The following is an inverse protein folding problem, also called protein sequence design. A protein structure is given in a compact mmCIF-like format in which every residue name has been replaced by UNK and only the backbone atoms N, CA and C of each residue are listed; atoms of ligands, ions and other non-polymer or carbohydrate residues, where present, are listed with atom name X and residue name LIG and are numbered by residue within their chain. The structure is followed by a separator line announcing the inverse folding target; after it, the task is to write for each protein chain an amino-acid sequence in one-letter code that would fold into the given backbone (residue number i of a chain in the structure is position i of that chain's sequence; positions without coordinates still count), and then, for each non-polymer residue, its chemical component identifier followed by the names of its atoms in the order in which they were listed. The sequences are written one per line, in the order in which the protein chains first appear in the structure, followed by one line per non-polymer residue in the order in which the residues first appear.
data_IF_087331743260
#
_entry.id   IF_087331743260
#
_cell.length_a   1.000
_cell.length_b   1.000
_cell.length_c   1.000
_cell.angle_alpha   90.00
_cell.angle_beta   90.00
_cell.angle_gamma   90.00
#
_symmetry.space_group_name_H-M   'P 1'
#
loop_
_entity.id
_entity.type
_entity.pdbx_description
1 polymer ?
#
# COMPACT_ATOMS: atom_id res chain seq x y z
N UNK A 1 -5.47 18.22 2.77
CA UNK A 1 -5.59 17.94 3.19
C UNK A 1 -5.08 18.25 2.23
N UNK A 2 -5.47 18.34 1.37
CA UNK A 2 -4.48 17.61 1.09
C UNK A 2 -4.09 17.63 -0.17
N UNK A 3 -3.43 17.84 -0.97
CA UNK A 3 -2.38 18.32 -1.71
C UNK A 3 -3.31 17.15 -2.78
N UNK A 4 -3.58 15.95 -2.44
CA UNK A 4 -3.97 15.03 -3.19
C UNK A 4 -5.92 15.40 -3.81
N UNK A 5 -6.40 16.43 -2.91
CA UNK A 5 -7.23 17.25 -3.77
C UNK A 5 -7.12 17.99 -4.99
N UNK A 6 -6.23 18.66 -5.04
CA UNK A 6 -5.67 19.46 -5.61
C UNK A 6 -5.67 18.66 -7.24
N UNK A 7 -5.32 17.56 -7.39
CA UNK A 7 -5.29 16.75 -8.41
C UNK A 7 -6.22 16.88 -9.13
N UNK A 8 -7.70 16.83 -8.85
CA UNK A 8 -8.57 16.75 -10.10
C UNK A 8 -8.93 17.98 -11.10
N UNK A 9 -8.25 18.90 -10.35
CA UNK A 9 -8.04 20.21 -10.89
C UNK A 9 -7.29 20.17 -12.49
N UNK A 10 -7.53 21.05 -12.92
CA UNK A 10 -6.50 20.99 -13.79
C UNK A 10 -6.40 19.92 -15.12
N UNK A 11 -7.58 19.28 -14.76
CA UNK A 11 -7.38 18.32 -16.20
C UNK A 11 -6.09 16.74 -15.91
N UNK A 12 -5.53 16.76 -14.86
CA UNK A 12 -4.96 15.86 -14.40
C UNK A 12 -3.40 16.12 -15.20
N UNK A 13 -2.93 16.75 -15.69
CA UNK A 13 -2.14 16.22 -16.83
C UNK A 13 -0.67 16.68 -15.81
N UNK A 14 -0.57 17.38 -14.95
CA UNK A 14 0.20 17.83 -13.91
C UNK A 14 0.54 17.58 -13.05
N UNK A 15 -0.70 16.54 -12.53
CA UNK A 15 -0.74 16.18 -11.32
C UNK A 15 0.38 15.16 -10.40
N UNK A 16 1.07 16.10 -9.69
CA UNK A 16 1.92 15.27 -8.74
C UNK A 16 1.13 14.04 -7.53
N UNK A 17 1.53 13.08 -7.59
CA UNK A 17 1.43 12.16 -6.54
C UNK A 17 2.33 11.78 -5.56
N UNK A 18 2.06 11.72 -4.21
CA UNK A 18 3.25 11.48 -3.62
C UNK A 18 2.57 10.51 -2.39
N UNK A 19 3.46 9.43 -1.87
CA UNK A 19 3.23 8.76 -1.04
C UNK A 19 3.14 9.50 0.22
N UNK A 20 2.34 9.71 1.45
CA UNK A 20 2.75 10.68 2.50
C UNK A 20 2.31 10.05 3.80
N UNK A 21 3.56 10.34 4.35
CA UNK A 21 3.35 9.52 5.90
C UNK A 21 3.29 10.66 7.08
N UNK A 22 2.67 10.42 7.91
CA UNK A 22 2.04 11.40 8.50
C UNK A 22 2.56 10.91 10.17
N UNK A 23 3.14 11.46 11.12
CA UNK A 23 3.61 11.29 12.45
C UNK A 23 3.35 12.49 13.29
N UNK A 24 2.33 11.87 13.87
CA UNK A 24 1.87 12.32 15.26
C UNK A 24 2.78 12.67 16.31
N UNK A 25 2.27 12.68 17.78
CA UNK A 25 3.72 12.64 18.72
C UNK A 25 3.79 11.31 19.17
N UNK A 26 3.59 10.43 18.71
CA UNK A 26 3.80 8.83 19.05
C UNK A 26 5.35 8.45 17.94
N UNK A 27 5.76 7.02 18.22
CA UNK A 27 6.55 6.66 17.36
C UNK A 27 6.43 6.12 16.65
N UNK A 28 5.18 6.36 15.55
CA UNK A 28 4.76 5.78 14.51
C UNK A 28 4.78 6.82 13.04
N UNK A 29 5.14 6.54 12.38
CA UNK A 29 4.31 7.06 10.90
C UNK A 29 3.29 6.39 10.19
N UNK A 30 2.09 6.78 9.87
CA UNK A 30 0.97 6.28 9.15
C UNK A 30 0.65 6.75 8.25
N UNK A 31 0.56 6.10 6.93
CA UNK A 31 -0.29 6.35 5.80
C UNK A 31 -1.84 6.08 5.61
N UNK A 32 -2.69 6.43 4.62
CA UNK A 32 -3.99 5.72 4.79
C UNK A 32 -4.09 5.70 2.98
N UNK A 33 -4.89 5.04 3.09
CA UNK A 33 -6.00 4.44 1.80
C UNK A 33 -5.06 3.91 0.64
N UNK A 34 -4.72 4.98 -0.17
CA UNK A 34 -4.32 4.30 -1.60
C UNK A 34 -2.53 4.26 -1.10
N UNK A 35 -2.19 5.26 -0.19
CA UNK A 35 -1.02 4.81 0.39
C UNK A 35 -0.52 3.75 0.45
N UNK A 36 -1.40 3.26 1.74
CA UNK A 36 -1.61 2.45 2.44
C UNK A 36 -1.37 0.85 1.58
N UNK A 37 -1.96 0.54 0.47
CA UNK A 37 -1.62 -0.66 -0.02
C UNK A 37 -0.43 -0.40 -0.97
N UNK A 38 0.19 1.13 -1.18
CA UNK A 38 1.62 0.54 -1.92
C UNK A 38 2.33 0.16 -0.53
N UNK A 39 2.12 0.66 0.94
CA UNK A 39 3.30 -0.03 1.62
C UNK A 39 2.83 -1.69 1.91
N UNK A 40 2.11 -1.37 1.90
CA UNK A 40 1.09 -3.23 1.68
C UNK A 40 2.65 -3.49 0.49
N UNK A 41 2.24 -3.49 -0.43
CA UNK A 41 2.78 -3.88 -1.80
C UNK A 41 4.08 -3.95 -1.22
N UNK A 42 4.78 -3.14 -0.83
CA UNK A 42 6.31 -3.08 -1.30
C UNK A 42 7.07 -3.71 0.33
N UNK A 43 6.29 -3.22 1.78
CA UNK A 43 6.35 -3.94 2.51
C UNK A 43 5.86 -5.13 3.40
N UNK A 44 4.52 -5.39 2.80
CA UNK A 44 4.16 -6.39 3.57
C UNK A 44 3.23 -5.57 5.09
N UNK A 45 3.14 -4.70 4.76
CA UNK A 45 2.84 -4.05 6.26
C UNK A 45 1.47 -3.94 6.42
N UNK A 46 0.71 -4.39 7.39
CA UNK A 46 -0.75 -4.56 6.96
C UNK A 46 -1.46 -3.68 7.47
N UNK A 47 -2.32 -3.63 6.25
CA UNK A 47 -3.42 -2.31 6.35
C UNK A 47 -4.84 -2.43 6.63
N UNK A 48 -5.08 -2.00 7.95
CA UNK A 48 -5.98 -2.18 8.83
C UNK A 48 -7.25 -1.97 8.01
N UNK A 49 -8.55 -1.95 8.99
CA UNK A 49 -9.90 -1.91 8.46
C UNK A 49 -10.24 -0.33 8.12
N UNK A 50 -9.97 0.53 8.84
CA UNK A 50 -9.75 1.81 8.37
C UNK A 50 -9.00 2.66 7.60
N UNK A 51 -8.27 1.51 7.01
CA UNK A 51 -7.74 2.12 5.73
C UNK A 51 -5.78 2.56 6.00
N UNK A 52 -6.02 2.35 7.19
CA UNK A 52 -4.51 2.82 7.88
C UNK A 52 -3.31 1.87 7.45
N UNK A 53 -2.29 2.61 7.62
CA UNK A 53 -0.95 1.05 7.64
C UNK A 53 0.22 2.50 8.62
N UNK A 54 1.05 1.62 9.23
CA UNK A 54 1.44 1.90 10.51
C UNK A 54 2.90 1.05 10.09
N UNK A 55 3.94 2.07 10.71
CA UNK A 55 5.23 1.60 10.89
C UNK A 55 6.12 1.99 11.82
N UNK A 56 7.18 1.38 12.76
CA UNK A 56 7.86 2.30 13.44
C UNK A 56 8.63 3.42 13.39
N UNK A 57 8.84 4.22 14.00
CA UNK A 57 9.70 5.33 13.17
C UNK A 57 11.38 5.15 12.79
N UNK A 58 12.08 3.87 13.66
CA UNK A 58 13.54 3.32 13.43
C UNK A 58 13.16 2.55 12.08
N UNK A 59 12.14 2.37 11.33
CA UNK A 59 12.03 1.40 10.54
C UNK A 59 12.50 2.91 9.04
N UNK A 60 11.76 4.22 9.42
CA UNK A 60 11.81 4.83 8.40
C UNK A 60 12.87 5.31 7.56
N UNK A 61 14.02 4.83 8.00
CA UNK A 61 15.33 4.87 6.80
C UNK A 61 15.16 3.84 6.01
N UNK A 62 14.93 2.85 6.21
CA UNK A 62 14.54 1.68 5.44
C UNK A 62 13.50 1.55 4.12
N UNK A 63 12.34 2.22 4.87
CA UNK A 63 11.39 2.85 3.52
C UNK A 63 11.22 3.57 2.88
N UNK A 64 12.25 4.47 3.26
CA UNK A 64 12.98 5.95 2.48
C UNK A 64 13.85 5.23 1.51
N UNK A 65 14.73 4.70 1.79
CA UNK A 65 16.00 3.91 0.74
C UNK A 65 15.16 3.03 -0.40
N UNK A 66 14.10 2.31 -0.03
CA UNK A 66 13.17 2.02 -0.53
C UNK A 66 12.22 2.55 -1.99
N UNK A 67 11.88 3.87 -1.06
CA UNK A 67 11.03 4.61 -2.16
C UNK A 67 12.03 5.40 -3.16
N UNK A 68 13.36 5.27 -3.06
CA UNK A 68 14.23 6.28 -3.50
C UNK A 68 14.92 5.06 -4.70
N UNK A 69 15.44 4.14 -4.37
CA UNK A 69 15.61 2.75 -5.17
C UNK A 69 13.81 2.59 -6.20
N UNK A 70 12.65 2.68 -5.70
CA UNK A 70 12.06 2.61 -6.62
C UNK A 70 11.36 4.05 -7.64
N UNK A 71 11.77 4.96 -7.11
CA UNK A 71 11.74 6.34 -7.32
C UNK A 71 10.21 6.52 -7.33
N UNK A 72 9.74 6.66 -6.09
CA UNK A 72 8.43 7.25 -5.82
C UNK A 72 8.63 8.49 -4.96
N UNK A 73 7.42 9.11 -5.34
CA UNK A 73 7.97 10.24 -4.55
C UNK A 73 7.38 10.41 -2.93
N UNK A 74 7.80 11.47 -2.50
CA UNK A 74 7.16 10.93 -0.85
C UNK A 74 6.89 12.43 -0.35
N UNK A 75 6.07 12.72 0.79
CA UNK A 75 6.11 13.90 1.69
C UNK A 75 6.08 13.07 3.22
N UNK A 76 6.83 13.72 4.46
CA UNK A 76 6.98 13.40 5.47
C UNK A 76 6.39 14.70 6.54
N UNK A 77 5.55 14.68 7.16
CA UNK A 77 4.35 14.90 7.49
C UNK A 77 4.58 15.09 9.19
N UNK A 78 5.35 15.66 9.71
CA UNK A 78 5.49 15.56 11.77
C UNK A 78 5.06 17.03 12.07
N UNK A 79 4.39 16.82 13.03
CA UNK A 79 3.88 17.96 14.35
C UNK A 79 4.80 18.96 14.64
N UNK A 80 4.75 20.31 14.23
CA UNK A 80 5.65 20.91 14.49
C UNK A 80 6.32 21.29 13.97
N UNK A 81 7.20 20.84 12.22
CA UNK A 81 8.02 20.58 11.96
C UNK A 81 7.41 20.45 10.25
N UNK A 82 8.77 21.23 9.46
CA UNK A 82 8.45 21.82 8.11
C UNK A 82 8.76 19.93 7.66
N UNK A 83 7.31 20.33 6.20
CA UNK A 83 7.49 19.04 5.61
C UNK A 83 8.92 19.03 4.63
N UNK A 84 9.06 17.42 5.01
CA UNK A 84 10.19 16.85 3.86
C UNK A 84 9.43 16.38 2.63
N UNK A 85 10.04 16.65 1.41
CA UNK A 85 9.37 16.30 0.37
C UNK A 85 10.24 16.20 -0.53
N UNK A 86 10.30 14.61 -1.40
CA UNK A 86 11.20 14.08 -1.98
C UNK A 86 10.47 14.29 -3.39
N UNK A 87 10.47 14.86 -4.33
CA UNK A 87 9.70 14.50 -5.97
C UNK A 87 10.47 14.25 -7.06
N UNK A 88 10.30 13.23 -7.08
CA UNK A 88 10.86 12.86 -8.82
C UNK A 88 10.83 13.17 -9.75
N UNK A 89 9.54 14.17 -9.84
CA UNK A 89 8.90 14.53 -11.14
C UNK A 89 8.78 13.75 -12.15
N UNK A 90 9.57 13.79 -13.24
CA UNK A 90 8.39 12.77 -14.44
C UNK A 90 9.01 11.32 -14.33
N UNK A 91 9.85 11.75 -13.21
CA UNK A 91 10.33 9.67 -12.88
C UNK A 91 9.66 9.35 -12.00
N UNK A 92 8.75 9.75 -11.53
CA UNK A 92 8.12 9.37 -10.22
C UNK A 92 7.11 8.25 -10.77
N UNK A 93 7.33 7.04 -9.87
CA UNK A 93 6.54 5.72 -9.79
C UNK A 93 5.73 5.62 -9.20
N UNK A 94 4.77 6.60 -8.70
CA UNK A 94 3.46 6.76 -7.68
C UNK A 94 2.96 5.88 -8.54
N UNK A 95 1.99 6.62 -9.75
CA UNK A 95 1.12 5.81 -10.63
C UNK A 95 0.92 4.32 -11.17
N UNK A 96 2.28 4.13 -11.10
CA UNK A 96 2.77 2.35 -11.45
C UNK A 96 2.75 1.36 -10.57
N UNK A 97 3.16 1.94 -8.99
CA UNK A 97 3.22 0.94 -8.17
C UNK A 97 1.56 1.40 -7.46
N UNK A 98 0.42 2.34 -7.77
CA UNK A 98 -0.49 2.46 -7.20
C UNK A 98 -1.29 1.38 -7.86
N UNK A 99 -1.07 1.34 -9.54
CA UNK A 99 -1.48 0.18 -10.19
C UNK A 99 -1.53 -0.61 -9.64
N UNK A 100 -0.10 -1.38 -9.21
CA UNK A 100 0.37 -2.35 -9.00
C UNK A 100 -0.15 -3.18 -7.33
N UNK A 101 -0.26 -1.67 -6.94
CA UNK A 101 -1.17 -2.37 -5.87
C UNK A 101 -2.60 -2.61 -5.31
N UNK A 102 -3.32 -2.03 -5.98
CA UNK A 102 -4.69 -2.09 -6.58
C UNK A 102 -5.37 -3.12 -6.90
N UNK A 103 -3.97 -3.96 -8.00
CA UNK A 103 -4.11 -5.39 -8.33
C UNK A 103 -4.01 -6.43 -7.44
N UNK A 104 -2.92 -5.81 -6.54
CA UNK A 104 -2.89 -6.75 -5.56
C UNK A 104 -3.92 -7.04 -4.59
N UNK A 105 -4.24 -5.74 -4.30
CA UNK A 105 -5.44 -6.04 -3.19
C UNK A 105 -6.41 -6.54 -3.70
N UNK A 106 -7.19 -6.44 -5.14
CA UNK A 106 -7.75 -7.30 -5.83
C UNK A 106 -7.86 -8.66 -5.31
N UNK A 107 -6.77 -9.28 -5.67
CA UNK A 107 -6.44 -10.70 -5.72
C UNK A 107 -6.18 -11.33 -4.42
N UNK A 108 -5.67 -10.76 -3.40
CA UNK A 108 -5.92 -10.43 -1.83
C UNK A 108 -7.75 -10.64 -1.68
N UNK A 109 -8.02 -10.00 -2.03
CA UNK A 109 -9.68 -10.14 -1.40
C UNK A 109 -10.29 -11.07 -1.90
N UNK A 110 -9.92 -11.88 -3.42
CA UNK A 110 -10.37 -13.47 -3.92
C UNK A 110 -10.08 -13.95 -3.46
N UNK A 111 -8.73 -14.07 -3.34
CA UNK A 111 -8.18 -15.74 -2.71
C UNK A 111 -9.33 -15.20 -0.86
N UNK A 112 -8.59 -14.41 -0.51
CA UNK A 112 -9.67 -14.38 1.36
C UNK A 112 -11.06 -14.53 1.30
N UNK A 113 -11.62 -14.57 0.03
CA UNK A 113 -13.10 -15.19 -0.35
C UNK A 113 -13.12 -16.57 -0.57
N UNK A 114 -12.12 -17.04 -1.07
CA UNK A 114 -11.82 -18.37 -1.16
C UNK A 114 -11.78 -19.36 -0.15
N UNK A 115 -10.69 -18.96 0.51
CA UNK A 115 -10.00 -19.31 1.90
C UNK A 115 -11.49 -19.29 2.94
N UNK A 116 -12.12 -18.63 2.73
CA UNK A 116 -13.23 -18.68 3.63
C UNK A 116 -14.11 -19.68 3.08
N UNK A 117 -14.35 -19.60 1.82
CA UNK A 117 -15.17 -20.26 1.55
C UNK A 117 -14.95 -22.08 1.92
N UNK A 118 -13.86 -22.16 1.75
CA UNK A 118 -13.26 -23.43 2.04
C UNK A 118 -12.96 -24.01 3.43
N UNK A 119 -12.98 -22.88 4.35
CA UNK A 119 -13.52 -23.38 5.78
C UNK A 119 -14.92 -23.58 6.21
N UNK A 120 -15.66 -23.34 5.15
CA UNK A 120 -16.94 -23.71 5.50
C UNK A 120 -17.44 -24.69 4.59
N UNK A 121 -16.62 -25.28 3.87
CA UNK A 121 -17.06 -27.07 3.25
C UNK A 121 -16.97 -27.90 4.29
N UNK A 122 -17.49 -29.22 3.54
CA UNK A 122 -17.86 -30.51 4.54
C UNK A 122 -16.07 -31.03 4.09
N UNK A 123 -15.87 -31.55 4.97
CA UNK A 123 -14.21 -32.23 4.86
C UNK A 123 -14.16 -33.24 3.54
N UNK A 124 -15.16 -33.60 2.93
CA UNK A 124 -15.09 -34.56 1.85
C UNK A 124 -14.68 -33.84 0.84
N UNK A 125 -15.51 -32.65 1.00
CA UNK A 125 -15.43 -31.60 -0.17
C UNK A 125 -14.36 -30.74 -0.35
N UNK A 126 -13.77 -30.89 0.80
CA UNK A 126 -12.62 -29.58 1.36
C UNK A 126 -10.97 -30.78 0.58
N UNK A 127 -11.25 -31.92 0.99
CA UNK A 127 -10.27 -32.53 0.47
C UNK A 127 -9.72 -32.86 -1.21
N UNK A 128 -11.22 -33.14 -1.65
CA UNK A 128 -11.25 -33.00 -3.15
C UNK A 128 -10.78 -31.50 -3.79
N UNK A 129 -11.39 -30.05 -3.25
CA UNK A 129 -10.46 -29.09 -3.64
C UNK A 129 -9.06 -28.83 -3.36
N UNK A 130 -8.54 -29.68 -2.40
CA UNK A 130 -7.09 -29.25 -1.43
C UNK A 130 -6.45 -29.93 -3.36
N UNK A 131 -6.64 -31.35 -3.14
CA UNK A 131 -5.97 -32.32 -3.97
C UNK A 131 -5.91 -31.62 -5.01
N UNK A 132 -6.62 -31.07 -5.79
CA UNK A 132 -7.12 -30.46 -7.07
C UNK A 132 -5.76 -29.10 -7.37
N UNK A 133 -5.63 -28.12 -6.14
CA UNK A 133 -4.99 -27.23 -5.91
C UNK A 133 -3.70 -27.77 -5.57
N UNK A 134 -3.14 -28.85 -4.78
CA UNK A 134 -1.66 -29.36 -4.96
C UNK A 134 -1.30 -30.23 -6.53
N UNK A 135 -2.25 -30.65 -6.88
CA UNK A 135 -1.92 -30.88 -8.39
C UNK A 135 -1.30 -29.89 -9.28
N UNK A 136 -2.09 -28.61 -8.99
CA UNK A 136 -1.08 -27.83 -9.70
C UNK A 136 0.11 -27.31 -9.77
N UNK A 137 0.58 -27.50 -8.38
CA UNK A 137 1.80 -26.79 -7.44
C UNK A 137 2.94 -28.42 -8.39
N UNK A 138 2.74 -29.02 -8.71
CA UNK A 138 3.46 -30.54 -9.67
C UNK A 138 4.53 -30.27 -10.49
#
# INVERSE_FOLDING_TARGET
MYVKIMKTLGGGTNVKSFLIFYKNRGKFYQCKNTDAYIMNLLFGYKVLKDGLCGFPDNSLSKVLNTLEDTKISYQIIEVDKNPIIKDFDKLNNYPKYLDLALKNLDKRKRLDYLIDNLNKCCDKKLEKIMGLIENEFR
#
